data_IF_105735931882
#
_entry.id   IF_105735931882
#
_cell.length_a   1.000
_cell.length_b   1.000
_cell.length_c   1.000
_cell.angle_alpha   90.00
_cell.angle_beta   90.00
_cell.angle_gamma   90.00
#
_symmetry.space_group_name_H-M   'P 1'
#
loop_
_entity.id
_entity.type
_entity.pdbx_description
1 polymer ?
#
# COMPACT_ATOMS: atom_id res chain seq x y z
N UNK A 1 14.81 30.91 -25.65
CA UNK A 1 14.85 30.66 -24.55
C UNK A 1 13.99 30.77 -23.41
N UNK A 2 14.16 29.37 -22.53
CA UNK A 2 13.60 28.51 -21.84
C UNK A 2 14.25 29.14 -20.75
N UNK A 3 13.66 29.81 -19.76
CA UNK A 3 13.74 30.66 -18.70
C UNK A 3 13.67 29.27 -17.51
N UNK A 4 15.15 28.18 -17.22
CA UNK A 4 14.64 27.79 -16.06
C UNK A 4 14.23 28.63 -14.86
N UNK A 5 13.15 28.31 -14.19
CA UNK A 5 13.02 29.47 -12.50
C UNK A 5 14.15 28.21 -11.61
N UNK A 6 15.04 29.01 -11.36
CA UNK A 6 15.88 28.78 -10.36
C UNK A 6 14.95 28.41 -8.99
N UNK A 7 15.13 27.43 -8.51
CA UNK A 7 13.60 26.96 -7.00
C UNK A 7 14.53 27.62 -6.31
N UNK A 8 13.74 28.65 -5.76
CA UNK A 8 14.71 29.40 -4.41
C UNK A 8 14.74 28.43 -3.23
N UNK A 9 16.04 28.65 -2.18
CA UNK A 9 15.90 27.88 -0.95
C UNK A 9 14.67 27.37 0.06
N UNK A 10 13.73 28.45 -0.15
CA UNK A 10 12.07 28.61 0.58
C UNK A 10 11.58 26.95 0.38
N UNK A 11 11.63 26.90 -1.29
CA UNK A 11 10.60 25.55 -1.84
C UNK A 11 11.54 23.91 -1.33
N UNK A 12 13.11 24.27 -0.85
CA UNK A 12 13.23 22.84 -0.25
C UNK A 12 12.84 22.55 1.33
N UNK A 13 11.86 23.22 2.03
CA UNK A 13 11.00 22.75 3.17
C UNK A 13 9.36 22.42 2.77
N UNK A 14 9.29 22.50 1.65
CA UNK A 14 7.84 22.04 0.99
C UNK A 14 7.52 20.40 0.99
N UNK A 15 8.93 20.44 0.32
CA UNK A 15 9.04 18.97 -0.24
C UNK A 15 8.59 18.09 1.01
N UNK A 16 7.36 16.88 0.25
CA UNK A 16 6.97 15.39 0.82
C UNK A 16 8.07 15.27 1.54
N UNK A 17 8.18 14.31 2.66
CA UNK A 17 9.20 13.40 3.48
C UNK A 17 8.89 11.85 2.76
N UNK A 18 10.09 11.33 2.14
CA UNK A 18 9.39 10.18 1.20
C UNK A 18 9.75 8.65 1.97
N UNK A 19 11.15 8.84 2.74
CA UNK A 19 12.06 7.74 3.72
C UNK A 19 12.09 8.45 4.92
N UNK A 20 11.87 7.29 5.78
CA UNK A 20 13.03 8.08 7.37
C UNK A 20 13.52 6.83 7.99
N UNK A 21 14.88 7.54 8.34
CA UNK A 21 15.21 6.36 9.32
C UNK A 21 15.70 7.00 11.10
N UNK A 22 15.60 5.92 11.76
CA UNK A 22 15.39 6.11 12.86
C UNK A 22 16.90 5.24 13.82
N UNK A 23 17.22 5.75 14.75
CA UNK A 23 18.47 5.63 15.03
C UNK A 23 18.59 6.19 16.95
N UNK A 24 19.17 5.53 17.96
CA UNK A 24 19.50 5.76 19.07
C UNK A 24 20.11 6.58 19.29
N UNK A 25 20.33 7.94 19.46
CA UNK A 25 21.44 8.92 19.71
C UNK A 25 22.94 8.27 20.61
N UNK A 26 22.30 7.55 21.92
CA UNK A 26 23.14 6.92 22.77
C UNK A 26 24.23 5.83 21.97
N UNK A 27 24.13 5.46 20.88
CA UNK A 27 24.47 4.53 20.38
C UNK A 27 26.00 5.50 19.34
N UNK A 28 27.04 4.67 20.18
CA UNK A 28 27.68 5.56 19.14
C UNK A 28 29.08 4.80 18.38
N UNK A 29 28.48 3.08 18.62
CA UNK A 29 29.15 2.21 17.53
C UNK A 29 28.78 2.16 16.06
N UNK A 30 28.51 3.17 15.34
CA UNK A 30 28.29 3.42 13.43
C UNK A 30 28.04 4.91 13.71
N UNK A 31 28.87 5.37 14.42
CA UNK A 31 29.06 7.45 14.02
C UNK A 31 29.31 7.63 12.69
N UNK A 32 30.70 7.08 12.52
CA UNK A 32 31.12 6.92 11.13
C UNK A 32 30.27 6.60 9.57
N UNK A 33 30.39 5.53 10.10
CA UNK A 33 28.93 4.62 8.68
C UNK A 33 27.71 5.67 8.45
N UNK A 34 27.36 5.80 9.92
CA UNK A 34 25.95 6.78 9.32
C UNK A 34 26.53 8.19 8.74
N UNK A 35 27.18 8.91 9.66
CA UNK A 35 28.13 10.21 8.87
C UNK A 35 28.08 9.90 6.99
N UNK A 36 28.72 8.79 6.87
CA UNK A 36 29.80 8.25 5.69
C UNK A 36 28.14 8.31 4.67
N UNK A 37 26.96 7.37 4.91
CA UNK A 37 26.18 6.97 4.39
C UNK A 37 25.13 8.89 4.03
N UNK A 38 25.32 9.24 5.34
CA UNK A 38 24.38 10.74 4.90
C UNK A 38 25.01 11.87 4.09
N UNK A 39 26.01 11.67 4.06
CA UNK A 39 27.13 12.24 3.00
C UNK A 39 26.98 11.88 1.71
N UNK A 40 26.84 10.39 1.46
CA UNK A 40 26.71 10.04 0.08
C UNK A 40 24.95 9.85 -0.27
N UNK A 41 24.44 10.06 0.50
CA UNK A 41 22.62 10.71 -0.02
C UNK A 41 22.95 11.95 -0.43
N UNK A 42 23.26 12.76 0.24
CA UNK A 42 23.46 14.33 -0.05
C UNK A 42 24.28 14.28 -1.34
N UNK A 43 25.66 13.69 -1.97
CA UNK A 43 25.85 13.55 -2.98
C UNK A 43 24.69 13.25 -4.14
N UNK A 44 24.05 11.90 -3.62
CA UNK A 44 23.05 11.91 -4.81
C UNK A 44 22.30 12.52 -5.13
N UNK A 45 22.17 13.55 -4.06
CA UNK A 45 21.07 14.55 -4.79
C UNK A 45 19.87 14.88 -4.08
N UNK A 46 19.66 13.86 -2.77
CA UNK A 46 18.83 13.24 -1.77
C UNK A 46 18.87 14.55 -0.41
N UNK A 47 17.72 15.54 -0.21
CA UNK A 47 17.87 15.91 1.01
C UNK A 47 17.25 15.35 2.07
N UNK A 48 18.44 15.52 3.44
CA UNK A 48 18.14 15.03 4.36
C UNK A 48 18.14 16.04 5.26
N UNK A 49 17.20 15.75 6.29
CA UNK A 49 16.96 16.36 7.77
C UNK A 49 16.94 15.48 8.69
N UNK A 50 16.96 16.46 10.09
CA UNK A 50 17.26 15.52 11.27
C UNK A 50 16.22 16.36 12.14
N UNK A 51 15.68 15.43 12.87
CA UNK A 51 14.49 15.62 14.41
C UNK A 51 14.55 14.75 15.19
N UNK A 52 15.13 15.33 16.03
CA UNK A 52 15.27 14.54 17.90
C UNK A 52 14.28 14.30 18.28
N UNK A 53 13.87 13.10 18.82
CA UNK A 53 12.92 13.04 19.96
C UNK A 53 13.37 12.24 20.72
N UNK A 54 13.47 13.06 22.44
CA UNK A 54 13.75 12.26 23.29
C UNK A 54 15.20 11.96 23.08
N UNK A 55 15.28 10.59 22.55
CA UNK A 55 16.70 9.42 23.00
C UNK A 55 16.70 9.28 21.27
N UNK A 56 15.91 9.42 20.73
CA UNK A 56 15.77 9.01 19.29
C UNK A 56 15.92 9.83 18.11
N UNK A 57 16.77 9.60 17.65
CA UNK A 57 17.41 10.62 16.50
C UNK A 57 16.14 9.79 14.91
N UNK A 58 15.34 10.80 14.22
CA UNK A 58 14.53 10.54 12.88
C UNK A 58 15.35 11.27 11.51
N UNK A 59 16.08 10.31 10.93
CA UNK A 59 16.40 11.28 9.81
C UNK A 59 15.68 11.02 8.57
N UNK A 60 14.90 12.14 8.23
CA UNK A 60 13.55 12.46 7.17
C UNK A 60 14.64 12.27 5.87
N UNK A 61 14.63 11.71 4.37
CA UNK A 61 14.90 11.54 3.45
C UNK A 61 13.59 12.38 2.58
N UNK A 62 13.85 13.08 1.66
CA UNK A 62 13.09 13.77 0.20
C UNK A 62 13.97 13.94 -0.63
N UNK A 63 13.49 13.51 -1.51
CA UNK A 63 13.53 13.45 -3.14
C UNK A 63 13.15 14.89 -3.79
N UNK A 64 14.22 15.74 -4.53
CA UNK A 64 14.28 16.61 -5.47
C UNK A 64 12.93 15.56 -6.80
N UNK A 65 12.03 16.76 -7.45
CA UNK A 65 11.44 16.17 -8.87
C UNK A 65 12.85 15.52 -10.29
N UNK A 66 13.64 16.34 -10.05
CA UNK A 66 14.60 15.82 -10.79
C UNK A 66 15.71 14.72 -10.65
N UNK A 67 15.77 14.38 -9.42
CA UNK A 67 16.43 13.72 -8.76
C UNK A 67 15.81 11.71 -9.18
N UNK A 68 13.99 12.04 -8.78
CA UNK A 68 13.27 10.71 -9.18
C UNK A 68 13.14 11.17 -10.41
N UNK A 69 13.01 12.09 -11.29
CA UNK A 69 12.81 11.67 -12.84
C UNK A 69 14.11 10.52 -13.59
N UNK A 70 15.37 11.34 -12.92
CA UNK A 70 16.70 10.36 -13.33
C UNK A 70 16.17 8.85 -12.99
N UNK A 71 16.14 8.22 -11.80
CA UNK A 71 15.54 6.88 -11.32
C UNK A 71 14.49 6.17 -12.09
N UNK A 72 13.55 6.96 -12.09
CA UNK A 72 12.36 6.60 -13.00
C UNK A 72 12.74 6.29 -14.55
N UNK A 73 13.78 6.72 -14.80
CA UNK A 73 13.89 6.58 -16.51
C UNK A 73 14.73 5.19 -16.48
N UNK A 74 16.14 5.02 -15.28
CA UNK A 74 16.86 4.25 -15.35
C UNK A 74 15.90 2.55 -14.80
N UNK A 75 15.18 2.91 -13.83
CA UNK A 75 14.18 1.99 -13.78
C UNK A 75 13.35 1.31 -14.74
N UNK A 76 13.05 1.97 -15.74
CA UNK A 76 12.37 1.88 -16.89
C UNK A 76 10.95 1.85 -16.63
N UNK A 77 10.28 3.02 -15.76
CA UNK A 77 9.08 2.85 -15.20
C UNK A 77 8.20 3.27 -16.60
N UNK A 78 6.79 2.43 -16.66
CA UNK A 78 5.72 3.02 -17.61
C UNK A 78 5.04 4.37 -17.52
N UNK A 79 4.94 4.91 -18.00
CA UNK A 79 4.08 6.00 -17.50
C UNK A 79 2.66 6.43 -18.65
N UNK A 80 1.68 6.58 -17.94
CA UNK A 80 0.62 7.48 -18.97
C UNK A 80 0.96 8.39 -19.84
N UNK A 81 0.79 8.40 -20.99
CA UNK A 81 0.38 9.34 -21.80
C UNK A 81 -0.90 10.26 -22.25
N UNK A 82 -0.39 11.57 -22.80
CA UNK A 82 -1.92 12.39 -22.48
C UNK A 82 -2.43 12.10 -23.94
N UNK A 83 -4.21 11.97 -23.71
CA UNK A 83 -5.07 12.34 -24.52
C UNK A 83 -4.90 10.67 -25.42
N UNK A 84 -4.41 9.81 -24.79
CA UNK A 84 -5.12 8.29 -25.77
C UNK A 84 -5.48 7.19 -24.06
N UNK A 85 -6.64 7.74 -24.18
CA UNK A 85 -7.92 6.70 -22.94
C UNK A 85 -8.04 5.62 -24.07
N UNK A 86 -7.70 4.12 -23.24
CA UNK A 86 -8.18 2.82 -23.67
C UNK A 86 -9.56 2.23 -22.71
N UNK A 87 -10.54 2.49 -23.58
CA UNK A 87 -12.14 1.91 -22.75
C UNK A 87 -11.72 0.41 -22.30
N UNK A 88 -12.21 1.24 -21.26
CA UNK A 88 -12.23 -0.24 -20.32
C UNK A 88 -13.34 -1.43 -21.08
N UNK A 89 -12.62 -2.48 -21.12
CA UNK A 89 -13.25 -4.13 -22.19
C UNK A 89 -14.49 -4.46 -21.00
N UNK A 90 -15.57 -3.95 -20.54
CA UNK A 90 -16.45 -4.41 -19.84
C UNK A 90 -16.29 -5.69 -19.97
N UNK A 91 -16.88 -6.46 -18.70
CA UNK A 91 -16.89 -8.05 -18.31
C UNK A 91 -17.90 -8.48 -19.25
N UNK A 92 -17.90 -9.90 -19.58
CA UNK A 92 -19.02 -10.44 -20.52
C UNK A 92 -20.13 -11.05 -19.43
N UNK A 93 -20.08 -10.75 -18.48
CA UNK A 93 -21.17 -11.57 -17.79
C UNK A 93 -21.39 -10.65 -16.59
N UNK A 94 -22.72 -10.34 -16.19
CA UNK A 94 -23.59 -9.74 -15.38
C UNK A 94 -23.19 -7.83 -15.56
N UNK A 95 -23.57 -6.96 -16.69
CA UNK A 95 -23.16 -6.03 -17.11
C UNK A 95 -23.82 -5.10 -16.37
N UNK A 96 -25.55 -5.85 -15.83
CA UNK A 96 -26.49 -4.33 -15.33
C UNK A 96 -26.12 -4.52 -13.93
N UNK A 97 -26.01 -5.24 -13.05
CA UNK A 97 -25.82 -4.72 -11.54
C UNK A 97 -24.08 -4.61 -11.62
N UNK A 98 -23.43 -4.81 -12.21
CA UNK A 98 -21.82 -4.29 -11.93
C UNK A 98 -21.37 -2.93 -11.67
N UNK A 99 -22.26 -2.04 -12.80
CA UNK A 99 -22.52 -0.42 -12.87
C UNK A 99 -22.99 -0.24 -11.91
N UNK A 100 -23.65 -0.47 -10.89
CA UNK A 100 -23.81 0.32 -9.09
C UNK A 100 -22.82 -0.45 -8.50
N UNK A 101 -21.57 -0.96 -8.61
CA UNK A 101 -20.79 -1.56 -7.38
C UNK A 101 -19.53 -1.57 -8.46
N UNK A 102 -19.26 -0.80 -9.44
CA UNK A 102 -17.76 0.19 -9.58
C UNK A 102 -17.58 0.94 -9.01
N UNK A 103 -16.31 1.34 -8.24
CA UNK A 103 -15.77 2.22 -7.28
C UNK A 103 -14.32 2.37 -8.06
N UNK A 104 -13.83 2.41 -9.55
CA UNK A 104 -13.17 2.51 -10.04
C UNK A 104 -13.55 3.78 -10.83
N UNK A 105 -13.07 4.94 -11.47
CA UNK A 105 -13.42 6.26 -12.13
C UNK A 105 -11.87 6.62 -13.02
N UNK A 106 -10.67 6.00 -13.15
CA UNK A 106 -9.51 6.17 -13.17
C UNK A 106 -9.73 5.56 -14.74
N UNK A 107 -9.35 6.62 -15.66
CA UNK A 107 -9.40 6.23 -17.32
C UNK A 107 -8.27 5.59 -17.25
N UNK A 108 -8.20 4.15 -18.24
CA UNK A 108 -6.75 3.90 -18.47
C UNK A 108 -6.32 4.21 -19.50
N UNK A 109 -4.90 4.87 -19.58
CA UNK A 109 -4.28 5.44 -20.54
C UNK A 109 -2.80 4.52 -21.17
N UNK A 110 -2.47 4.43 -22.72
CA UNK A 110 -1.29 3.72 -22.94
C UNK A 110 -0.57 4.35 -22.06
N UNK A 111 0.60 3.20 -21.76
CA UNK A 111 1.83 3.51 -21.18
C UNK A 111 3.00 3.19 -21.78
N UNK A 112 3.97 4.16 -21.87
CA UNK A 112 5.21 4.05 -22.63
C UNK A 112 6.48 4.14 -21.60
N UNK A 113 7.54 3.98 -21.54
CA UNK A 113 8.58 3.72 -20.57
C UNK A 113 8.89 4.92 -20.63
N UNK A 114 9.57 5.57 -19.75
CA UNK A 114 9.40 7.37 -19.14
C UNK A 114 10.70 7.43 -19.41
N UNK A 115 10.58 8.33 -20.17
CA UNK A 115 11.55 9.29 -20.83
C UNK A 115 11.40 11.38 -20.52
N UNK A 116 12.43 11.29 -19.64
CA UNK A 116 12.66 12.74 -18.89
C UNK A 116 12.57 13.97 -20.70
N UNK A 117 13.07 13.66 -21.34
CA UNK A 117 13.14 14.13 -22.69
C UNK A 117 11.80 14.56 -23.41
N UNK A 118 10.96 13.41 -23.08
CA UNK A 118 9.90 13.52 -23.56
C UNK A 118 8.43 13.68 -22.24
N UNK A 119 9.18 14.25 -21.05
CA UNK A 119 8.21 14.28 -20.29
C UNK A 119 6.63 15.54 -20.41
N UNK A 120 6.79 16.24 -21.73
CA UNK A 120 5.44 16.81 -21.76
C UNK A 120 4.17 16.30 -22.33
N UNK A 121 4.80 14.53 -22.84
CA UNK A 121 3.79 13.85 -23.96
C UNK A 121 2.83 13.23 -22.41
N UNK A 122 3.86 12.86 -21.39
CA UNK A 122 2.79 12.42 -20.05
C UNK A 122 1.84 13.13 -19.22
N UNK A 123 1.15 12.22 -18.87
CA UNK A 123 0.03 13.24 -17.51
C UNK A 123 0.47 13.42 -16.33
N UNK A 124 -0.18 14.38 -16.36
CA UNK A 124 0.41 15.46 -14.86
C UNK A 124 1.58 15.70 -14.65
N UNK A 125 2.87 15.55 -15.82
CA UNK A 125 3.79 15.88 -15.60
C UNK A 125 4.56 17.62 -14.92
N UNK A 126 3.36 18.43 -15.32
CA UNK A 126 3.50 20.10 -14.89
C UNK A 126 3.73 19.79 -13.87
N UNK A 127 2.56 18.84 -12.79
CA UNK A 127 2.57 18.63 -11.36
C UNK A 127 3.63 17.68 -11.04
N UNK A 128 5.02 18.34 -10.31
CA UNK A 128 5.60 17.13 -9.65
C UNK A 128 5.10 16.31 -8.54
N UNK A 129 4.46 16.41 -7.65
CA UNK A 129 3.65 16.19 -6.18
C UNK A 129 2.65 14.91 -7.03
N UNK A 130 2.20 15.06 -8.11
CA UNK A 130 0.49 14.56 -8.39
C UNK A 130 1.16 13.28 -9.72
N UNK A 131 1.99 13.46 -10.78
CA UNK A 131 2.93 13.31 -11.50
C UNK A 131 3.74 11.69 -11.26
N UNK A 132 4.55 12.03 -9.75
CA UNK A 132 4.90 10.63 -8.67
C UNK A 132 3.70 10.52 -7.67
N UNK A 133 2.79 9.37 -7.95
CA UNK A 133 2.49 8.55 -6.77
C UNK A 133 3.09 8.71 -5.51
N UNK A 134 2.75 8.87 -4.23
CA UNK A 134 3.86 8.86 -3.12
C UNK A 134 3.97 7.17 -2.93
N UNK A 135 3.35 6.27 -3.80
CA UNK A 135 4.14 4.52 -3.33
C UNK A 135 5.26 4.82 -4.25
N UNK A 136 5.21 5.51 -5.49
CA UNK A 136 6.45 5.55 -6.16
C UNK A 136 7.52 6.28 -5.92
N UNK A 137 7.17 7.57 -5.43
CA UNK A 137 8.20 8.25 -4.69
C UNK A 137 9.01 7.48 -3.68
N UNK A 138 8.46 6.79 -3.29
CA UNK A 138 8.57 5.99 -1.92
C UNK A 138 9.78 4.73 -2.41
N UNK A 139 9.25 4.36 -3.19
CA UNK A 139 10.22 3.05 -4.31
C UNK A 139 11.17 3.57 -4.82
N UNK A 140 11.00 4.59 -5.69
CA UNK A 140 12.67 5.18 -5.95
C UNK A 140 13.17 5.31 -5.56
N UNK A 141 13.34 6.66 -4.08
CA UNK A 141 14.18 6.65 -2.84
C UNK A 141 14.62 5.50 -2.66
N UNK A 142 13.71 4.41 -1.95
CA UNK A 142 14.15 3.44 -1.23
C UNK A 142 15.18 2.28 -2.60
N UNK A 143 14.97 2.53 -3.32
CA UNK A 143 15.93 1.78 -4.34
C UNK A 143 17.36 2.84 -4.81
N UNK A 144 17.27 3.82 -4.64
CA UNK A 144 18.65 4.83 -4.51
C UNK A 144 19.22 4.39 -3.37
N UNK A 145 18.23 3.98 -2.08
CA UNK A 145 19.02 4.13 -0.98
C UNK A 145 19.91 2.23 -0.46
N UNK A 146 19.21 1.66 -0.84
CA UNK A 146 19.81 0.25 -1.58
C UNK A 146 20.84 0.41 -2.36
N UNK A 147 21.31 1.14 -3.23
CA UNK A 147 22.66 1.30 -4.02
C UNK A 147 23.64 1.82 -4.04
N UNK A 148 23.40 2.77 -3.05
CA UNK A 148 24.52 3.46 -2.44
C UNK A 148 25.53 3.34 -2.01
N UNK A 149 26.65 2.73 -2.50
CA UNK A 149 28.01 2.21 -1.76
C UNK A 149 28.68 3.44 -0.73
N UNK A 150 29.16 2.63 0.53
CA UNK A 150 29.26 3.26 1.20
C UNK A 150 31.38 3.17 1.33
N UNK A 151 31.62 2.54 0.85
CA UNK A 151 32.83 1.56 0.40
C UNK A 151 34.01 2.72 0.39
N UNK A 152 33.52 3.81 -0.61
CA UNK A 152 34.68 5.22 -1.01
C UNK A 152 35.01 5.69 0.25
N UNK A 153 34.70 5.76 1.28
CA UNK A 153 34.89 6.65 2.40
C UNK A 153 35.52 6.09 3.28
N UNK A 154 35.43 4.64 3.52
CA UNK A 154 35.53 4.25 4.62
C UNK A 154 37.31 3.20 4.59
N UNK A 155 37.41 2.99 3.06
CA UNK A 155 38.79 2.45 2.40
C UNK A 155 39.86 4.19 2.23
N UNK A 156 39.37 4.95 2.63
CA UNK A 156 40.05 6.18 3.02
C UNK A 156 40.67 6.42 4.24
N UNK A 157 40.52 5.68 5.15
CA UNK A 157 41.19 5.63 6.67
C UNK A 157 41.56 4.67 7.19
N UNK A 158 41.24 3.40 6.21
CA UNK A 158 42.11 1.94 6.53
C UNK A 158 43.01 1.53 5.54
N UNK A 159 43.97 1.83 5.61
CA UNK A 159 44.93 1.28 5.07
C UNK A 159 45.62 -0.18 4.85
N UNK A 160 44.52 -1.10 4.82
CA UNK A 160 44.50 -2.37 5.50
C UNK A 160 43.60 -2.68 4.23
N UNK A 161 43.84 -3.95 3.17
CA UNK A 161 43.80 -4.76 2.09
C UNK A 161 42.83 -5.41 2.55
N UNK A 162 41.39 -4.89 1.69
CA UNK A 162 40.14 -5.09 1.82
C UNK A 162 40.05 -6.42 0.68
N UNK A 163 38.91 -7.23 1.16
CA UNK A 163 38.46 -8.84 0.58
C UNK A 163 36.88 -7.85 0.42
N UNK A 164 36.64 -7.24 -1.21
CA UNK A 164 35.83 -6.73 -1.66
C UNK A 164 34.41 -7.27 -1.47
N UNK A 165 34.27 -7.26 0.14
CA UNK A 165 32.52 -7.19 -0.27
C UNK A 165 31.86 -5.85 0.16
N UNK A 166 30.94 -5.56 -1.23
CA UNK A 166 30.34 -4.21 -0.79
C UNK A 166 29.67 -4.25 0.08
N UNK A 167 29.74 -3.10 0.91
CA UNK A 167 29.58 -2.78 2.05
C UNK A 167 27.95 -2.06 1.24
N UNK A 168 27.36 -2.90 0.67
CA UNK A 168 26.26 -2.19 -0.05
C UNK A 168 24.47 -1.33 0.49
N UNK A 169 24.99 -0.54 0.76
CA UNK A 169 23.86 0.23 1.07
C UNK A 169 22.84 0.13 2.66
N UNK A 170 21.52 0.90 2.60
CA UNK A 170 20.65 0.72 3.45
C UNK A 170 20.54 -0.38 4.29
N UNK A 171 20.41 -1.76 3.90
CA UNK A 171 20.36 -3.25 3.50
C UNK A 171 21.35 -3.69 4.96
N UNK A 172 22.95 -3.28 4.58
CA UNK A 172 23.86 -3.35 5.53
C UNK A 172 23.89 -3.00 6.75
N UNK A 173 23.32 -1.36 6.77
CA UNK A 173 23.29 -0.61 7.74
C UNK A 173 22.36 -1.20 8.74
N UNK A 174 20.96 -1.30 8.18
CA UNK A 174 20.25 -2.30 9.00
C UNK A 174 21.12 -3.51 9.56
N UNK A 175 21.01 -4.56 8.76
CA UNK A 175 21.99 -5.91 9.41
C UNK A 175 22.74 -5.58 10.57
N UNK A 176 23.67 -4.66 10.66
CA UNK A 176 24.49 -4.45 11.39
C UNK A 176 24.09 -3.20 12.66
N UNK A 177 22.58 -3.00 12.65
CA UNK A 177 22.25 -2.36 13.86
C UNK A 177 22.53 -1.01 13.81
N UNK A 178 23.06 -0.59 12.48
CA UNK A 178 23.58 1.14 12.76
C UNK A 178 22.25 1.93 12.91
N UNK A 179 21.30 1.59 12.35
CA UNK A 179 19.41 2.25 12.17
C UNK A 179 19.02 1.22 12.95
N UNK A 180 18.32 1.78 14.03
CA UNK A 180 17.33 0.71 14.62
C UNK A 180 16.40 0.50 13.99
N UNK A 181 15.31 1.00 13.15
CA UNK A 181 14.73 1.08 12.35
C UNK A 181 14.38 1.99 10.78
N UNK A 182 13.72 1.57 9.79
CA UNK A 182 13.84 1.69 8.72
C UNK A 182 12.31 1.71 7.96
N UNK A 183 11.56 2.71 7.93
CA UNK A 183 10.21 3.10 7.31
C UNK A 183 9.37 3.85 6.67
N UNK A 184 8.56 3.57 5.80
CA UNK A 184 7.66 4.79 4.55
C UNK A 184 6.77 5.66 6.06
N UNK A 185 6.63 6.58 5.88
CA UNK A 185 5.71 7.65 6.30
C UNK A 185 4.05 7.36 5.60
N UNK A 186 3.41 7.61 6.44
CA UNK A 186 1.82 7.51 5.07
C UNK A 186 1.76 9.00 5.03
N UNK A 187 0.95 9.08 4.15
CA UNK A 187 0.27 10.25 3.91
C UNK A 187 -0.90 10.91 4.97
N UNK A 188 -1.03 11.77 5.83
CA UNK A 188 -1.46 12.32 7.16
C UNK A 188 -2.97 12.03 6.54
N UNK A 189 -3.75 12.18 8.01
CA UNK A 189 -5.12 11.88 7.52
C UNK A 189 -5.81 12.68 8.86
N UNK A 190 -6.94 13.06 8.22
CA UNK A 190 -7.68 13.85 9.45
C UNK A 190 -8.00 12.92 10.80
N UNK A 191 -8.80 11.63 10.49
CA UNK A 191 -8.88 10.21 11.36
C UNK A 191 -7.70 9.73 12.11
N UNK A 192 -6.55 10.18 12.14
CA UNK A 192 -5.40 9.64 13.18
C UNK A 192 -5.71 10.24 14.37
N UNK A 193 -5.49 9.54 15.04
CA UNK A 193 -5.79 10.26 17.02
C UNK A 193 -5.15 10.96 17.32
N UNK A 194 -3.42 11.60 16.75
CA UNK A 194 -2.80 12.54 16.76
C UNK A 194 -3.74 14.16 16.49
N UNK A 195 -4.07 14.26 15.11
CA UNK A 195 -4.81 15.00 14.33
C UNK A 195 -6.43 15.07 15.24
N UNK A 196 -6.82 14.04 15.69
CA UNK A 196 -8.75 14.14 16.56
C UNK A 196 -8.14 14.76 17.55
N UNK A 197 -6.80 14.50 18.31
CA UNK A 197 -6.85 15.45 19.98
C UNK A 197 -6.53 16.47 19.69
N UNK A 198 -5.58 16.87 18.42
CA UNK A 198 -5.32 18.48 18.43
C UNK A 198 -6.70 18.99 18.14
N UNK A 199 -7.51 18.35 17.26
CA UNK A 199 -9.08 19.28 17.06
C UNK A 199 -9.58 19.67 18.11
N UNK A 200 -9.12 19.04 19.11
CA UNK A 200 -10.01 19.15 20.54
C UNK A 200 -9.30 19.80 21.35
N UNK A 201 -8.13 19.71 21.47
CA UNK A 201 -7.22 20.83 22.35
C UNK A 201 -7.08 22.38 21.39
N UNK A 202 -6.43 22.37 20.37
CA UNK A 202 -6.00 23.76 19.64
C UNK A 202 -7.11 23.85 18.23
N UNK A 203 -8.07 23.72 17.67
CA UNK A 203 -8.62 23.67 16.63
C UNK A 203 -8.17 24.70 15.93
N UNK A 204 -7.67 26.18 16.04
CA UNK A 204 -6.98 26.80 14.85
C UNK A 204 -6.18 26.00 14.03
N UNK A 205 -5.22 25.78 14.94
CA UNK A 205 -4.15 24.72 14.88
C UNK A 205 -4.17 23.52 13.50
N UNK A 206 -5.37 22.80 13.92
CA UNK A 206 -6.00 21.78 13.38
C UNK A 206 -7.09 22.31 11.89
N UNK A 207 -7.21 23.47 11.59
CA UNK A 207 -7.98 24.04 10.60
C UNK A 207 -6.96 24.67 9.42
N UNK A 208 -5.77 24.78 10.25
CA UNK A 208 -5.07 24.73 9.55
C UNK A 208 -4.02 23.73 8.92
N UNK A 209 -4.04 23.12 9.46
CA UNK A 209 -3.40 21.57 9.13
C UNK A 209 -4.46 21.03 7.89
N UNK A 210 -5.85 21.26 7.83
CA UNK A 210 -6.86 20.64 7.19
C UNK A 210 -6.72 21.19 5.95
N UNK A 211 -6.58 22.64 5.97
CA UNK A 211 -6.55 23.48 4.97
C UNK A 211 -5.04 23.05 3.84
N UNK A 212 -3.54 22.75 4.89
CA UNK A 212 -2.54 22.24 4.12
C UNK A 212 -2.84 20.74 3.44
N UNK A 213 -4.05 19.53 3.81
CA UNK A 213 -4.27 18.74 3.36
C UNK A 213 -5.05 18.90 2.08
N UNK A 214 -4.76 19.54 1.00
CA UNK A 214 -5.33 19.79 -0.11
C UNK A 214 -6.05 18.54 -0.93
N UNK A 215 -6.05 16.84 -0.26
CA UNK A 215 -6.57 15.68 -0.57
C UNK A 215 -6.08 14.52 0.66
N UNK A 216 -6.71 13.90 0.87
CA UNK A 216 -6.43 13.21 2.21
C UNK A 216 -7.00 11.75 1.14
N UNK A 217 -5.68 10.93 0.53
CA UNK A 217 -5.94 9.85 -0.55
C UNK A 217 -6.24 8.26 0.80
N UNK A 218 -5.78 8.72 2.32
CA UNK A 218 -5.96 7.41 3.05
C UNK A 218 -7.80 7.73 2.97
N UNK A 219 -8.34 8.64 3.80
CA UNK A 219 -9.49 8.52 3.92
C UNK A 219 -10.38 8.67 2.97
N UNK A 220 -10.05 8.54 1.59
CA UNK A 220 -11.16 8.81 -0.05
C UNK A 220 -10.58 6.99 0.07
N UNK A 221 -9.56 5.75 0.40
CA UNK A 221 -9.15 5.28 -0.17
C UNK A 221 -9.96 3.86 1.02
N UNK A 222 -10.25 4.75 2.32
CA UNK A 222 -10.79 3.83 3.27
C UNK A 222 -12.60 3.81 3.11
N UNK A 223 -13.34 5.10 2.96
CA UNK A 223 -14.57 5.27 2.64
C UNK A 223 -15.04 4.63 1.39
N UNK A 224 -14.01 4.19 0.22
CA UNK A 224 -14.76 3.76 -0.78
C UNK A 224 -14.12 1.66 -0.61
N UNK A 225 -13.02 1.75 0.17
CA UNK A 225 -12.54 -0.14 0.08
C UNK A 225 -13.64 -0.85 0.90
N UNK A 226 -13.37 -0.18 2.32
CA UNK A 226 -14.41 -1.06 3.88
C UNK A 226 -16.27 -1.11 3.47
N UNK A 227 -16.70 -0.40 2.02
CA UNK A 227 -18.03 -0.86 2.35
C UNK A 227 -17.94 -2.69 1.58
N UNK A 228 -18.66 -3.24 2.50
CA UNK A 228 -18.66 -5.29 1.55
C UNK A 228 -19.28 -5.02 0.50
N UNK A 229 -20.41 -3.90 0.07
CA UNK A 229 -21.38 -4.51 -0.80
C UNK A 229 -20.95 -3.59 -2.37
N UNK A 230 -19.52 -2.79 -2.35
CA UNK A 230 -19.02 -2.25 -3.73
C UNK A 230 -18.00 -3.43 -3.98
N UNK A 231 -17.48 -3.17 -4.80
CA UNK A 231 -15.91 -3.52 -5.42
C UNK A 231 -15.45 -2.74 -4.86
N UNK A 232 -14.10 -3.45 -5.04
CA UNK A 232 -12.46 -2.35 -4.39
C UNK A 232 -11.82 -1.87 -5.66
N UNK A 233 -11.43 -0.67 -5.20
CA UNK A 233 -10.94 0.41 -5.55
C UNK A 233 -9.75 -0.13 -5.89
N UNK A 234 -9.46 -1.09 -6.88
CA UNK A 234 -8.07 -1.44 -7.44
C UNK A 234 -7.03 -0.25 -7.42
N UNK A 235 -7.32 1.12 -8.13
CA UNK A 235 -6.52 1.47 -9.07
C UNK A 235 -6.33 2.36 -7.76
N UNK A 236 -6.72 2.67 -7.02
CA UNK A 236 -6.62 3.59 -5.92
C UNK A 236 -5.58 2.68 -4.60
N UNK A 237 -6.12 1.33 -4.39
CA UNK A 237 -5.05 0.36 -3.53
C UNK A 237 -3.44 0.84 -4.34
N UNK A 238 -3.39 1.11 -5.58
CA UNK A 238 -2.70 0.83 -6.31
C UNK A 238 -1.44 1.95 -6.21
N UNK A 239 -2.30 2.94 -6.19
CA UNK A 239 -1.40 4.57 -6.18
C UNK A 239 -1.59 4.53 -4.54
N UNK A 240 -1.85 4.17 -4.01
CA UNK A 240 -1.29 4.37 -2.21
C UNK A 240 -0.21 2.90 -1.70
N UNK A 241 -0.55 1.71 -2.26
CA UNK A 241 0.14 0.90 -2.21
C UNK A 241 1.14 0.23 -3.17
N UNK A 242 1.02 0.58 -4.13
CA UNK A 242 1.75 0.08 -4.80
C UNK A 242 0.80 -1.31 -5.91
N UNK A 243 1.78 -1.98 -6.60
CA UNK A 243 1.22 -3.37 -7.32
C UNK A 243 1.00 -4.17 -7.14
N UNK A 244 1.92 -4.74 -6.38
CA UNK A 244 2.22 -5.92 -5.43
C UNK A 244 0.96 -6.33 -4.24
N UNK A 245 0.95 -4.93 -3.61
CA UNK A 245 -0.27 -5.45 -2.83
C UNK A 245 -1.71 -5.62 -3.18
N UNK A 246 -1.73 -4.45 -4.43
CA UNK A 246 -3.23 -4.27 -5.21
C UNK A 246 -3.38 -5.71 -6.49
N UNK A 247 -2.46 -5.96 -6.71
CA UNK A 247 -2.01 -7.61 -7.15
C UNK A 247 -2.85 -8.64 -6.27
N UNK A 248 -2.73 -8.59 -4.78
CA UNK A 248 -2.85 -10.11 -4.28
C UNK A 248 -4.31 -9.35 -3.72
N UNK A 249 -5.27 -8.23 -3.32
CA UNK A 249 -6.35 -7.88 -3.45
C UNK A 249 -7.37 -8.35 -4.84
N UNK A 250 -6.47 -7.80 -5.88
CA UNK A 250 -7.31 -7.90 -7.42
C UNK A 250 -7.71 -9.24 -7.35
N UNK A 251 -6.64 -10.26 -6.85
CA UNK A 251 -6.79 -11.86 -6.95
C UNK A 251 -8.06 -12.56 -5.92
N UNK A 252 -7.97 -12.05 -4.89
CA UNK A 252 -8.63 -12.21 -3.66
C UNK A 252 -10.68 -11.93 -4.56
N UNK A 253 -10.03 -10.32 -4.97
CA UNK A 253 -11.84 -10.41 -4.98
C UNK A 253 -12.16 -11.26 -6.22
N UNK A 254 -10.96 -11.16 -7.35
CA UNK A 254 -11.41 -12.46 -8.59
C UNK A 254 -11.83 -13.83 -7.99
N UNK A 255 -11.34 -14.30 -6.89
CA UNK A 255 -11.62 -15.58 -6.57
C UNK A 255 -12.91 -15.81 -5.45
N UNK A 256 -13.10 -14.30 -5.01
CA UNK A 256 -14.78 -14.38 -3.94
C UNK A 256 -15.84 -14.68 -5.03
N UNK A 257 -15.64 -13.23 -5.98
CA UNK A 257 -16.51 -12.97 -6.87
C UNK A 257 -16.56 -14.86 -7.87
N UNK A 258 -15.80 -15.73 -8.50
CA UNK A 258 -15.90 -16.73 -9.12
C UNK A 258 -16.49 -18.15 -7.92
N UNK A 259 -16.72 -17.62 -6.44
CA UNK A 259 -17.07 -18.52 -5.73
C UNK A 259 -18.67 -18.55 -5.69
N UNK A 260 -18.88 -17.24 -5.83
CA UNK A 260 -19.88 -17.32 -6.12
C UNK A 260 -21.40 -17.94 -6.25
N UNK A 261 -21.19 -17.98 -7.66
CA UNK A 261 -22.48 -19.36 -8.21
C UNK A 261 -22.30 -20.66 -7.67
N UNK A 262 -21.27 -21.04 -7.12
CA UNK A 262 -20.56 -22.36 -6.57
C UNK A 262 -21.91 -22.08 -5.15
N UNK A 263 -21.47 -21.59 -4.34
CA UNK A 263 -22.40 -20.75 -3.31
C UNK A 263 -23.69 -20.60 -3.35
N UNK A 264 -23.95 -20.14 -4.58
CA UNK A 264 -25.70 -19.81 -4.15
C UNK A 264 -26.35 -21.40 -4.99
N UNK A 265 -25.33 -22.31 -5.84
CA UNK A 265 -26.11 -23.71 -6.48
C UNK A 265 -25.63 -24.88 -4.88
N UNK A 266 -24.74 -24.39 -4.07
CA UNK A 266 -24.77 -25.33 -3.02
C UNK A 266 -25.72 -25.15 -2.02
N UNK A 267 -26.48 -23.81 -1.57
CA UNK A 267 -27.16 -23.17 -1.38
C UNK A 267 -28.84 -23.88 -1.31
N UNK A 268 -28.97 -23.85 -2.63
CA UNK A 268 -30.07 -24.47 -3.42
C UNK A 268 -30.18 -26.01 -3.14
N UNK A 269 -29.08 -26.55 -3.77
CA UNK A 269 -29.04 -28.08 -3.09
C UNK A 269 -29.36 -28.19 -1.97
N UNK A 270 -28.58 -27.60 -0.90
CA UNK A 270 -28.67 -27.57 0.90
C UNK A 270 -30.51 -27.52 1.38
N UNK A 271 -31.29 -26.12 0.74
CA UNK A 271 -32.50 -26.07 0.73
C UNK A 271 -33.33 -26.68 -0.06
N UNK A 272 -33.17 -27.08 -0.85
CA UNK A 272 -33.72 -28.23 -1.38
C UNK A 272 -34.04 -30.15 -0.28
N UNK A 273 -32.51 -30.39 -0.13
CA UNK A 273 -32.50 -31.36 0.92
C UNK A 273 -33.31 -31.22 2.03
N UNK A 274 -33.12 -29.99 2.53
CA UNK A 274 -33.62 -29.93 3.98
C UNK A 274 -35.39 -29.52 3.76
N UNK A 275 -35.91 -29.00 2.83
CA UNK A 275 -37.43 -29.51 2.29
C UNK A 275 -38.33 -30.95 2.11
N UNK A 276 -36.84 -31.50 1.12
CA UNK A 276 -37.33 -32.80 0.77
C UNK A 276 -37.64 -33.86 2.09
N UNK A 277 -35.97 -33.48 3.17
CA UNK A 277 -36.28 -34.18 4.06
C UNK A 277 -37.47 -33.92 5.12
N UNK A 278 -38.14 -32.85 5.29
CA UNK A 278 -39.02 -32.18 5.83
C UNK A 278 -40.42 -33.17 5.40
N UNK A 279 -40.48 -33.09 4.13
CA UNK A 279 -41.73 -33.04 3.28
C UNK A 279 -41.76 -34.29 3.46
N UNK A 280 -40.72 -35.96 3.02
CA UNK A 280 -41.16 -36.82 3.53
C UNK A 280 -40.88 -37.72 4.35
N UNK A 281 -40.24 -37.09 5.21
CA UNK A 281 -40.30 -37.50 7.00
C UNK A 281 -41.20 -37.01 7.77
N UNK A 282 -42.17 -36.92 6.98
CA UNK A 282 -43.73 -36.49 8.08
C UNK A 282 -44.09 -36.90 9.10
N UNK A 283 -43.47 -38.44 9.56
CA UNK A 283 -43.65 -39.52 10.76
C UNK A 283 -42.68 -39.90 11.53
N UNK A 284 -41.34 -39.61 11.28
CA UNK A 284 -40.12 -39.92 12.19
C UNK A 284 -39.39 -38.77 13.36
N UNK A 285 -39.97 -37.70 13.48
CA UNK A 285 -39.56 -36.84 14.62
C UNK A 285 -40.25 -37.18 16.21
N UNK A 286 -40.92 -38.69 15.84
CA UNK A 286 -41.69 -38.82 16.98
C UNK A 286 -41.62 -40.30 17.17
N UNK A 287 -41.75 -41.04 16.00
CA UNK A 287 -41.97 -42.55 15.65
C UNK A 287 -40.60 -43.60 15.41
N UNK A 288 -40.27 -44.17 16.24
CA UNK A 288 -39.37 -45.18 16.52
C UNK A 288 -39.77 -46.64 16.22
N UNK A 289 -38.80 -47.42 15.16
CA UNK A 289 -39.51 -49.01 15.21
C UNK A 289 -38.28 -49.72 15.85
N UNK A 290 -38.97 -50.12 16.84
CA UNK A 290 -38.33 -51.44 18.14
C UNK A 290 -38.90 -52.95 17.95
N UNK A 291 -37.70 -53.18 17.66
CA UNK A 291 -37.92 -55.05 17.31
C UNK A 291 -38.34 -55.53 18.89
N UNK A 292 -39.96 -56.14 19.15
CA UNK A 292 -40.24 -57.14 20.33
C UNK A 292 -39.83 -58.58 20.31
N UNK A 293 -39.27 -58.98 20.96
CA UNK A 293 -39.02 -60.16 21.67
C UNK A 293 -39.42 -61.46 20.38
N UNK A 294 -40.47 -61.03 20.44
CA UNK A 294 -40.66 -62.06 19.04
C UNK A 294 -40.46 -61.46 17.34
N UNK A 295 -39.72 -60.76 17.60
CA UNK A 295 -38.70 -60.72 16.33
C UNK A 295 -39.96 -59.48 15.53
N UNK A 296 -41.11 -59.30 15.71
CA UNK A 296 -42.16 -58.23 14.81
C UNK A 296 -41.66 -56.56 15.03
N UNK A 297 -41.84 -56.09 14.00
CA UNK A 297 -41.16 -54.83 14.01
C UNK A 297 -42.92 -53.93 14.38
N UNK A 298 -42.66 -52.83 15.62
CA UNK A 298 -43.63 -52.11 16.21
C UNK A 298 -43.07 -50.89 16.26
N UNK A 299 -44.12 -50.23 15.83
CA UNK A 299 -43.80 -48.45 15.60
C UNK A 299 -44.50 -47.86 17.16
N UNK A 300 -43.18 -47.34 17.92
CA UNK A 300 -43.75 -46.75 18.95
C UNK A 300 -43.64 -45.08 18.84
N UNK A 301 -44.16 -43.80 19.76
CA UNK A 301 -43.42 -42.86 19.54
C UNK A 301 -42.40 -42.92 20.63
N UNK A 302 -41.18 -41.97 20.10
CA UNK A 302 -39.91 -41.80 20.77
C UNK A 302 -39.99 -41.25 22.31
N UNK A 303 -40.32 -41.47 22.83
CA UNK A 303 -40.44 -40.77 24.39
C UNK A 303 -38.89 -40.51 24.88
N UNK A 304 -38.59 -39.00 25.17
CA UNK A 304 -37.37 -38.92 25.69
C UNK A 304 -37.80 -39.32 27.12
N UNK A 305 -36.85 -40.50 27.09
CA UNK A 305 -36.69 -41.35 28.36
C UNK A 305 -36.48 -40.05 29.77
N UNK A 306 -37.68 -39.97 30.68
CA UNK A 306 -37.62 -39.73 31.73
C UNK A 306 -36.83 -40.73 32.82
N UNK A 307 -35.44 -40.10 33.24
CA UNK A 307 -35.52 -40.55 34.57
C UNK A 307 -35.93 -40.69 35.41
#
# INVERSE_FOLDING_TARGET
MSTAKIVQDGDLSSLPVDYVLAYKVKDKGGEVERRAFEEAIARNGLLVNHEVVNSICFVTISAPFERLCREAERCGLNMPLKGIAVEATQPTCCVLLSKYFITDNEADYLCEPFQKKLGSLYVDYEEPLKFFRTALRSLLVHQILLEIDINERIHANDSGEAIDFKKKGLLYLAAKGIYSDTFLLHDPSQDELYYRKMREQNFLEYCKFAERLKSDPRRTLSKQWIPFYKFQPLDKIRNYFGEKITFYFAWEGTFLTMLWPAAIVGVLCFVYGIVHSVAINKTNFGVCTTTNAIGQQVTEECGIAQM
#
